data_IF_813621731674
#
_entry.id   IF_813621731674
#
_cell.length_a   1.000
_cell.length_b   1.000
_cell.length_c   1.000
_cell.angle_alpha   90.00
_cell.angle_beta   90.00
_cell.angle_gamma   90.00
#
_symmetry.space_group_name_H-M   'P 1'
#
loop_
_entity.id
_entity.type
_entity.pdbx_description
1 polymer ?
#
# COMPACT_ATOMS: atom_id res chain seq x y z
N UNK A 1 -17.68 61.78 -1.75
CA UNK A 1 -18.27 62.95 -2.28
C UNK A 1 -17.05 63.33 -2.75
N UNK A 2 -16.75 63.42 -4.40
CA UNK A 2 -17.23 64.62 -5.16
C UNK A 2 -16.44 65.93 -4.66
N UNK A 3 -15.78 66.45 -5.72
CA UNK A 3 -15.47 66.25 -7.14
C UNK A 3 -14.14 67.09 -7.30
N UNK A 4 -13.03 67.08 -8.11
CA UNK A 4 -13.51 67.46 -9.75
C UNK A 4 -12.68 67.40 -10.96
N UNK A 5 -12.01 66.89 -11.55
CA UNK A 5 -11.53 66.81 -13.52
C UNK A 5 -10.49 67.31 -13.71
N UNK A 6 -10.30 67.64 -14.91
CA UNK A 6 -9.30 68.08 -16.05
C UNK A 6 -8.43 67.82 -15.81
N UNK A 7 -7.02 67.61 -16.81
CA UNK A 7 -7.45 68.23 -18.59
C UNK A 7 -7.46 66.83 -19.38
N UNK A 8 -7.51 67.08 -20.69
CA UNK A 8 -7.77 66.50 -21.80
C UNK A 8 -5.86 66.77 -22.60
N UNK A 9 -5.29 66.20 -24.19
CA UNK A 9 -6.20 65.48 -24.61
C UNK A 9 -4.55 64.78 -25.62
N UNK A 10 -4.59 63.91 -26.79
CA UNK A 10 -3.60 63.79 -28.15
C UNK A 10 -2.33 63.87 -27.45
N UNK A 11 -1.67 62.56 -28.88
CA UNK A 11 -2.30 62.19 -29.99
C UNK A 11 -1.39 60.78 -30.26
N UNK A 12 -1.50 59.97 -31.32
CA UNK A 12 -1.31 58.56 -32.03
C UNK A 12 -1.98 58.64 -33.39
N UNK A 13 -1.34 58.77 -34.45
CA UNK A 13 -0.49 57.52 -34.60
C UNK A 13 0.76 57.55 -35.35
N UNK A 14 1.56 56.32 -35.61
CA UNK A 14 2.66 55.56 -36.80
C UNK A 14 2.26 55.13 -37.21
N UNK A 15 2.46 55.18 -38.82
CA UNK A 15 2.27 54.27 -39.81
C UNK A 15 3.65 53.33 -40.31
N UNK A 16 3.53 51.90 -40.24
CA UNK A 16 4.39 51.47 -41.59
C UNK A 16 4.61 50.19 -41.62
N UNK A 17 4.57 49.14 -42.86
CA UNK A 17 4.46 47.92 -43.21
C UNK A 17 4.84 47.07 -42.18
N UNK A 18 4.31 46.12 -42.60
CA UNK A 18 3.43 45.23 -43.68
C UNK A 18 4.29 44.53 -44.61
N UNK A 19 4.76 42.88 -44.04
CA UNK A 19 4.93 42.49 -44.89
C UNK A 19 4.70 40.92 -44.72
N UNK A 20 3.86 40.64 -45.90
CA UNK A 20 2.99 38.91 -45.54
C UNK A 20 4.04 37.69 -46.20
N UNK A 21 4.59 37.25 -46.01
CA UNK A 21 5.22 36.13 -46.53
C UNK A 21 4.75 34.56 -46.58
N UNK A 22 3.98 34.80 -48.26
CA UNK A 22 3.44 33.74 -48.66
C UNK A 22 4.52 32.93 -49.39
N UNK A 23 4.98 31.86 -48.89
CA UNK A 23 5.48 30.66 -49.54
C UNK A 23 4.76 29.80 -50.19
N UNK A 24 4.14 29.63 -51.92
CA UNK A 24 3.58 29.01 -52.76
C UNK A 24 4.61 27.98 -52.87
N UNK A 25 4.29 26.83 -52.50
CA UNK A 25 5.11 25.60 -52.96
C UNK A 25 4.07 24.70 -54.02
N UNK A 26 4.37 24.05 -55.11
CA UNK A 26 3.84 23.42 -56.25
C UNK A 26 3.35 21.83 -55.47
N UNK A 27 2.31 21.84 -55.94
CA UNK A 27 1.89 20.13 -55.52
C UNK A 27 2.05 19.56 -57.05
N UNK A 28 3.12 18.59 -56.96
CA UNK A 28 4.07 17.67 -57.95
C UNK A 28 3.92 16.36 -57.40
N UNK A 29 3.41 14.84 -57.87
CA UNK A 29 3.12 14.04 -57.63
C UNK A 29 4.21 12.82 -57.15
N UNK A 30 4.20 11.95 -56.64
CA UNK A 30 4.65 10.94 -56.23
C UNK A 30 5.72 11.53 -54.86
N UNK A 31 6.00 10.17 -54.10
CA UNK A 31 5.84 8.90 -53.95
C UNK A 31 4.88 8.06 -52.70
N UNK A 32 4.69 6.65 -53.13
CA UNK A 32 3.76 5.91 -52.55
C UNK A 32 4.79 5.59 -50.91
N UNK A 33 4.95 6.19 -50.04
CA UNK A 33 5.26 5.68 -48.81
C UNK A 33 4.59 4.56 -48.40
N UNK A 34 5.29 3.43 -47.53
CA UNK A 34 5.04 2.47 -46.88
C UNK A 34 3.97 2.78 -45.33
N UNK A 35 3.09 2.08 -45.59
CA UNK A 35 2.14 1.81 -43.99
C UNK A 35 3.77 1.69 -43.27
N UNK A 36 3.81 2.78 -41.98
CA UNK A 36 4.64 2.13 -40.91
C UNK A 36 4.54 0.76 -40.16
N UNK A 37 5.10 0.18 -40.05
CA UNK A 37 4.91 -1.61 -39.74
C UNK A 37 5.01 -0.91 -38.35
N UNK A 38 4.30 -1.13 -37.03
CA UNK A 38 4.48 -1.74 -36.02
C UNK A 38 4.93 -2.58 -35.75
N UNK A 39 6.40 -2.72 -35.27
CA UNK A 39 7.23 -4.23 -35.41
C UNK A 39 6.91 -4.61 -33.85
N UNK A 40 6.02 -4.62 -33.22
CA UNK A 40 5.81 -5.92 -32.28
C UNK A 40 7.07 -6.56 -31.74
N UNK A 41 7.76 -5.90 -30.58
CA UNK A 41 9.08 -6.84 -30.10
C UNK A 41 8.43 -8.73 -29.30
N UNK A 42 7.92 -8.98 -30.69
CA UNK A 42 8.01 -10.59 -30.54
C UNK A 42 8.57 -11.30 -29.62
N UNK A 43 9.06 -11.09 -28.46
CA UNK A 43 10.60 -12.01 -27.76
C UNK A 43 10.02 -12.49 -26.50
N UNK A 44 8.47 -12.87 -26.41
CA UNK A 44 7.65 -13.86 -25.89
C UNK A 44 6.70 -15.21 -26.76
N UNK A 45 7.66 -15.73 -26.87
CA UNK A 45 7.31 -16.69 -28.11
C UNK A 45 8.56 -17.44 -28.32
N UNK A 46 9.31 -18.47 -27.69
CA UNK A 46 10.67 -18.60 -28.27
C UNK A 46 12.17 -20.03 -28.03
N UNK A 47 10.94 -20.62 -27.18
CA UNK A 47 11.68 -22.10 -26.95
C UNK A 47 10.62 -23.32 -26.87
N UNK A 48 11.27 -24.38 -28.08
CA UNK A 48 10.21 -25.41 -28.31
C UNK A 48 10.32 -26.09 -26.72
N UNK A 49 9.92 -25.84 -25.72
CA UNK A 49 9.90 -27.07 -24.65
C UNK A 49 8.81 -27.68 -24.84
N UNK A 50 9.17 -29.30 -24.86
CA UNK A 50 7.63 -29.85 -24.54
C UNK A 50 7.40 -30.13 -23.56
N UNK A 51 5.77 -30.17 -23.47
CA UNK A 51 5.18 -30.36 -22.31
C UNK A 51 5.78 -31.32 -21.50
N UNK A 52 5.95 -30.83 -20.38
CA UNK A 52 6.62 -31.39 -18.87
C UNK A 52 5.20 -32.39 -18.57
N UNK A 53 5.29 -33.24 -18.40
CA UNK A 53 4.31 -34.27 -17.44
C UNK A 53 4.52 -33.83 -15.92
N UNK A 54 3.11 -33.91 -16.02
CA UNK A 54 2.57 -33.45 -14.62
C UNK A 54 3.47 -33.11 -13.56
N UNK A 55 3.08 -31.81 -13.28
CA UNK A 55 3.69 -30.91 -11.87
C UNK A 55 3.02 -32.14 -11.20
N UNK A 56 3.06 -32.05 -10.04
CA UNK A 56 2.75 -32.98 -8.73
C UNK A 56 1.18 -32.02 -8.24
N UNK A 57 0.18 -32.32 -8.63
CA UNK A 57 -1.21 -32.25 -7.78
C UNK A 57 -0.59 -31.65 -6.13
N UNK A 58 -0.81 -30.79 -5.44
CA UNK A 58 -0.68 -30.53 -3.76
C UNK A 58 -1.84 -31.33 -3.25
N UNK A 59 -1.93 -32.21 -3.13
CA UNK A 59 -2.56 -33.48 -2.46
C UNK A 59 -1.41 -33.45 -0.95
N UNK A 60 -2.33 -33.69 0.17
CA UNK A 60 -1.76 -33.28 1.32
C UNK A 60 -0.36 -32.25 2.12
N UNK A 61 -1.11 -31.04 1.85
CA UNK A 61 -0.58 -30.52 2.71
C UNK A 61 -1.86 -29.65 4.18
N UNK A 62 -1.64 -29.35 4.99
CA UNK A 62 -2.39 -28.85 5.95
C UNK A 62 -1.97 -27.41 5.74
N UNK A 63 -3.25 -26.50 5.43
CA UNK A 63 -3.33 -25.25 5.02
C UNK A 63 -2.46 -24.45 5.91
N UNK A 64 -1.33 -23.97 5.73
CA UNK A 64 -0.27 -23.08 6.48
C UNK A 64 -0.53 -22.14 5.85
N UNK A 65 -0.68 -20.81 6.52
CA UNK A 65 -1.06 -19.09 6.40
C UNK A 65 0.40 -19.02 5.72
N UNK A 66 0.73 -18.65 4.70
CA UNK A 66 2.20 -18.12 3.60
C UNK A 66 2.00 -16.94 4.41
N UNK A 67 1.02 -16.00 5.06
CA UNK A 67 0.99 -14.39 4.93
C UNK A 67 0.91 -14.05 6.25
N UNK A 68 1.27 -13.64 7.46
CA UNK A 68 0.65 -12.91 8.51
C UNK A 68 0.35 -11.35 8.35
N UNK A 69 -1.17 -11.04 8.39
CA UNK A 69 -1.55 -9.58 7.94
C UNK A 69 -1.95 -9.14 9.42
N UNK A 70 -1.05 -8.00 9.90
CA UNK A 70 -1.30 -6.89 11.17
C UNK A 70 -1.97 -5.59 10.65
N UNK A 71 -3.25 -5.45 11.18
CA UNK A 71 -4.04 -4.06 10.90
C UNK A 71 -4.01 -3.55 12.21
N UNK A 72 -3.80 -2.58 12.59
CA UNK A 72 -3.85 -1.69 14.03
C UNK A 72 -5.09 -0.52 13.55
N UNK A 73 -6.21 -0.64 14.61
CA UNK A 73 -7.51 -0.04 14.37
C UNK A 73 -7.61 1.19 15.66
N UNK A 74 -7.13 1.82 15.44
CA UNK A 74 -7.45 3.07 15.94
C UNK A 74 -8.59 4.38 15.65
N UNK A 75 -9.46 4.33 16.66
CA UNK A 75 -10.71 5.07 16.62
C UNK A 75 -11.03 6.35 16.21
N UNK A 76 -9.33 7.55 15.74
CA UNK A 76 -8.44 8.49 15.65
C UNK A 76 -9.34 9.30 14.78
N UNK A 77 -10.46 9.09 13.97
CA UNK A 77 -10.56 9.56 12.78
C UNK A 77 -12.06 8.82 12.68
N UNK A 78 -13.18 10.37 11.75
CA UNK A 78 -14.50 9.71 11.80
C UNK A 78 -14.67 8.49 10.72
N UNK A 79 -13.92 7.88 9.99
CA UNK A 79 -13.64 7.09 8.73
C UNK A 79 -13.16 5.84 9.29
N UNK A 80 -12.81 5.59 10.88
CA UNK A 80 -11.56 4.36 11.13
C UNK A 80 -12.71 3.44 11.15
N UNK A 81 -13.71 2.93 11.57
CA UNK A 81 -14.68 1.68 11.77
C UNK A 81 -15.07 1.77 10.37
N UNK A 82 -15.52 2.25 9.77
CA UNK A 82 -15.72 2.05 8.22
C UNK A 82 -14.95 1.22 7.36
N UNK A 83 -13.21 1.71 7.35
CA UNK A 83 -12.43 1.31 7.13
C UNK A 83 -12.13 0.05 7.29
N UNK A 84 -11.75 -0.22 8.64
CA UNK A 84 -11.98 -1.61 8.84
C UNK A 84 -12.93 -2.43 8.45
N UNK A 85 -14.25 -2.01 8.87
CA UNK A 85 -15.28 -2.99 8.38
C UNK A 85 -15.11 -2.84 6.63
N UNK A 86 -14.94 -1.91 5.79
CA UNK A 86 -14.90 -2.28 4.58
C UNK A 86 -13.54 -3.15 4.35
N UNK A 87 -12.82 -3.15 4.70
CA UNK A 87 -11.85 -4.32 4.67
C UNK A 87 -11.97 -5.76 5.18
N UNK A 88 -12.40 -5.82 6.10
CA UNK A 88 -13.22 -7.01 6.55
C UNK A 88 -14.35 -7.75 5.40
N UNK A 89 -15.44 -6.86 5.32
CA UNK A 89 -16.16 -6.70 4.19
C UNK A 89 -15.52 -7.87 2.82
N UNK A 90 -14.28 -6.87 2.41
CA UNK A 90 -14.07 -7.17 0.76
C UNK A 90 -12.87 -7.65 0.60
N UNK A 91 -11.80 -8.06 1.51
CA UNK A 91 -10.91 -8.45 1.55
C UNK A 91 -10.65 -9.75 2.49
N UNK A 92 -11.20 -9.62 3.53
CA UNK A 92 -10.45 -10.95 4.22
C UNK A 92 -11.34 -11.92 4.40
N UNK A 93 -10.87 -13.65 4.07
CA UNK A 93 -11.76 -14.56 3.73
C UNK A 93 -10.91 -16.08 5.42
N UNK A 94 -12.08 -16.99 4.57
CA UNK A 94 -11.37 -17.99 5.13
C UNK A 94 -10.60 -18.98 4.33
N UNK A 95 -9.25 -19.57 4.64
CA UNK A 95 -8.58 -20.16 3.46
C UNK A 95 -7.77 -19.42 2.50
N UNK A 96 -7.53 -18.54 2.52
CA UNK A 96 -7.04 -17.69 1.74
C UNK A 96 -5.34 -17.90 1.73
N UNK A 97 -4.84 -18.70 3.11
CA UNK A 97 -3.15 -18.40 3.27
C UNK A 97 -2.97 -17.09 3.98
N UNK A 98 -3.54 -16.50 5.02
CA UNK A 98 -3.45 -15.40 5.28
C UNK A 98 -3.72 -15.76 6.98
N UNK A 99 -3.47 -15.48 8.06
CA UNK A 99 -3.74 -15.24 9.55
C UNK A 99 -3.61 -13.55 9.43
N UNK A 100 -4.83 -13.00 9.97
CA UNK A 100 -5.63 -12.08 9.99
C UNK A 100 -5.29 -11.32 11.61
N UNK A 101 -4.46 -10.41 12.13
CA UNK A 101 -4.60 -9.95 13.49
C UNK A 101 -4.71 -8.51 13.71
N UNK A 102 -6.29 -8.33 14.01
CA UNK A 102 -6.72 -6.86 14.69
C UNK A 102 -6.17 -6.16 15.71
N UNK A 103 -5.49 -5.42 15.90
CA UNK A 103 -5.45 -5.11 17.10
C UNK A 103 -6.16 -3.56 17.53
N UNK A 104 -7.21 -3.97 18.23
CA UNK A 104 -7.94 -2.82 18.64
C UNK A 104 -7.01 -2.36 19.64
N UNK A 105 -6.85 -0.97 19.14
CA UNK A 105 -6.39 0.12 20.25
C UNK A 105 -7.17 0.89 21.07
N UNK A 106 -7.38 0.76 22.41
CA UNK A 106 -7.98 1.52 23.62
C UNK A 106 -7.96 2.55 23.41
N UNK A 107 -8.94 3.85 23.37
CA UNK A 107 -8.84 4.90 23.93
C UNK A 107 -9.69 5.07 25.26
N UNK A 108 -8.50 6.27 26.25
CA UNK A 108 -8.89 6.39 27.17
C UNK A 108 -9.03 4.93 28.60
N UNK A 109 -8.21 4.17 28.32
CA UNK A 109 -8.00 2.80 28.93
C UNK A 109 -9.10 2.31 28.50
N UNK A 110 -10.49 2.35 27.50
CA UNK A 110 -11.43 1.53 27.64
C UNK A 110 -11.14 0.12 26.65
N UNK A 111 -11.63 -0.93 27.29
CA UNK A 111 -10.99 -1.75 26.06
C UNK A 111 -12.53 -1.65 24.87
N UNK A 112 -11.88 -1.86 23.97
CA UNK A 112 -13.06 -2.10 22.70
C UNK A 112 -13.97 -3.36 22.62
N UNK A 113 -15.52 -3.30 22.83
CA UNK A 113 -16.55 -4.20 22.56
C UNK A 113 -16.13 -4.91 21.49
N UNK A 114 -15.60 -5.75 21.37
CA UNK A 114 -15.91 -6.21 20.04
C UNK A 114 -17.21 -7.25 19.63
N UNK A 115 -18.23 -7.23 20.06
CA UNK A 115 -19.60 -7.39 19.28
C UNK A 115 -20.06 -6.26 18.38
N UNK A 116 -19.55 -4.89 18.82
CA UNK A 116 -19.74 -3.56 18.41
C UNK A 116 -18.80 -3.93 16.66
N UNK A 117 -17.78 -5.11 17.28
CA UNK A 117 -16.87 -5.12 15.82
C UNK A 117 -17.34 -5.60 14.67
N UNK A 118 -16.85 -5.48 12.99
CA UNK A 118 -17.20 -6.07 12.45
C UNK A 118 -16.74 -7.93 12.87
N UNK A 119 -17.79 -8.74 11.83
CA UNK A 119 -17.43 -10.10 12.15
C UNK A 119 -16.46 -10.39 11.46
N UNK A 120 -15.68 -11.23 12.39
CA UNK A 120 -13.96 -11.87 11.65
C UNK A 120 -14.60 -13.97 11.30
N UNK A 121 -14.13 -14.37 10.37
CA UNK A 121 -14.06 -15.12 10.10
C UNK A 121 -13.60 -16.03 11.24
N UNK A 122 -14.01 -17.30 11.39
CA UNK A 122 -13.80 -18.40 12.64
C UNK A 122 -12.32 -18.98 12.82
N UNK A 123 -11.76 -19.10 11.17
CA UNK A 123 -10.70 -20.28 11.25
C UNK A 123 -9.12 -19.30 10.96
N UNK A 124 -9.10 -17.96 10.84
CA UNK A 124 -7.85 -17.71 10.21
C UNK A 124 -7.73 -15.95 10.60
N UNK A 125 -8.73 -15.19 11.96
CA UNK A 125 -9.03 -13.92 12.11
C UNK A 125 -9.28 -14.06 13.32
N UNK A 126 -8.58 -12.36 13.95
CA UNK A 126 -8.40 -12.53 15.54
C UNK A 126 -8.27 -11.12 15.44
N UNK A 127 -9.50 -10.68 16.65
CA UNK A 127 -9.22 -9.61 17.82
C UNK A 127 -8.19 -9.74 18.68
N UNK A 128 -7.65 -8.78 18.98
CA UNK A 128 -6.47 -8.61 19.93
C UNK A 128 -6.91 -7.23 20.53
N UNK A 129 -6.68 -6.90 21.89
CA UNK A 129 -6.72 -5.53 22.68
C UNK A 129 -5.00 -5.07 22.48
N UNK A 130 -5.29 -3.57 22.40
CA UNK A 130 -3.55 -3.15 23.24
C UNK A 130 -4.27 -1.54 23.80
N UNK A 131 -3.79 -0.98 24.83
CA UNK A 131 -3.70 0.30 24.72
C UNK A 131 -3.06 0.93 23.75
N UNK A 132 -3.96 2.38 23.31
CA UNK A 132 -3.13 3.05 22.70
C UNK A 132 -2.19 3.83 22.95
N UNK A 133 -0.74 3.35 23.31
CA UNK A 133 0.44 3.54 23.63
C UNK A 133 1.13 3.29 22.47
N UNK A 134 2.33 3.76 22.02
CA UNK A 134 3.53 3.58 21.03
C UNK A 134 2.87 3.43 19.58
N UNK A 135 1.60 4.37 19.41
CA UNK A 135 1.09 4.53 17.97
C UNK A 135 0.77 3.19 17.26
N UNK A 136 0.81 2.80 16.09
CA UNK A 136 0.75 2.13 14.63
C UNK A 136 1.64 1.21 14.95
N UNK A 137 2.78 1.47 14.63
CA UNK A 137 4.16 0.38 14.23
C UNK A 137 4.48 0.17 15.78
N UNK A 138 4.71 1.00 16.84
CA UNK A 138 5.04 0.79 18.55
C UNK A 138 4.36 -0.46 18.98
N UNK A 139 2.92 -0.49 18.59
CA UNK A 139 1.75 -1.57 18.44
C UNK A 139 1.76 -2.71 17.91
N UNK A 140 1.98 -2.74 16.81
CA UNK A 140 2.84 -3.87 15.70
C UNK A 140 4.23 -4.79 16.76
N UNK A 141 5.56 -3.68 17.20
CA UNK A 141 5.98 -4.32 18.27
C UNK A 141 6.03 -5.01 19.36
N UNK A 142 4.85 -4.25 20.13
CA UNK A 142 4.28 -4.95 21.05
C UNK A 142 3.79 -6.06 20.89
N UNK A 143 2.98 -6.32 19.80
CA UNK A 143 2.58 -7.43 19.39
C UNK A 143 3.62 -8.70 19.11
N UNK A 144 4.35 -8.49 18.45
CA UNK A 144 5.98 -9.14 18.21
C UNK A 144 6.23 -9.79 19.48
N UNK A 145 6.74 -8.32 20.83
CA UNK A 145 7.03 -9.35 21.58
C UNK A 145 6.33 -9.88 22.26
N UNK A 146 5.39 -10.17 22.36
CA UNK A 146 4.23 -10.86 23.46
C UNK A 146 3.38 -11.65 22.77
N UNK A 147 2.84 -12.14 21.46
CA UNK A 147 2.16 -13.22 20.84
C UNK A 147 3.01 -13.94 19.80
N UNK A 148 4.53 -13.45 19.57
CA UNK A 148 5.29 -14.29 18.69
C UNK A 148 6.57 -14.66 18.51
N UNK A 149 6.74 -16.03 18.28
CA UNK A 149 8.75 -15.95 18.44
C UNK A 149 9.09 -16.40 17.35
N UNK A 150 10.39 -16.40 17.32
CA UNK A 150 10.97 -16.61 15.80
C UNK A 150 12.09 -15.52 15.07
N UNK A 151 11.83 -14.14 16.19
CA UNK A 151 12.50 -13.08 15.85
C UNK A 151 13.91 -12.95 16.17
N UNK A 152 14.66 -13.01 15.15
CA UNK A 152 16.19 -13.08 15.16
C UNK A 152 16.74 -12.35 16.02
N UNK A 153 16.61 -11.17 16.51
CA UNK A 153 17.07 -9.80 17.46
C UNK A 153 16.84 -10.52 18.84
N UNK A 154 15.79 -10.95 19.33
CA UNK A 154 15.76 -11.35 20.66
C UNK A 154 16.13 -12.69 21.44
N UNK A 155 17.02 -12.51 22.07
CA UNK A 155 17.66 -13.99 23.05
C UNK A 155 15.97 -13.59 23.58
N UNK A 156 15.98 -15.62 23.12
CA UNK A 156 14.77 -16.00 23.42
C UNK A 156 14.76 -16.60 25.16
N UNK A 157 14.15 -15.42 25.92
CA UNK A 157 13.62 -15.93 27.05
C UNK A 157 12.21 -16.59 26.98
N UNK A 158 12.44 -17.43 27.99
CA UNK A 158 11.11 -18.22 27.72
C UNK A 158 9.98 -17.71 28.17
N UNK A 159 9.30 -17.94 27.19
CA UNK A 159 7.28 -17.31 27.59
C UNK A 159 7.26 -17.80 28.99
N UNK A 160 7.22 -16.75 29.79
CA UNK A 160 6.39 -17.03 30.87
C UNK A 160 5.22 -17.19 30.91
N UNK A 161 4.90 -18.45 31.18
CA UNK A 161 3.55 -18.73 31.52
C UNK A 161 2.70 -18.24 32.96
N UNK A 162 2.75 -17.08 33.48
CA UNK A 162 2.15 -16.30 34.68
C UNK A 162 1.09 -15.53 34.01
N UNK A 163 0.41 -16.55 35.12
CA UNK A 163 -1.47 -15.65 34.75
C UNK A 163 -2.31 -16.23 33.46
N UNK A 164 -1.58 -17.31 32.85
CA UNK A 164 -3.18 -18.31 32.00
C UNK A 164 -4.52 -18.21 32.98
N UNK A 165 -5.25 -17.32 32.76
CA UNK A 165 -6.45 -17.94 32.93
C UNK A 165 -7.58 -16.96 32.12
N UNK A 166 -7.91 -18.47 30.90
CA UNK A 166 -9.12 -18.10 30.23
C UNK A 166 -9.06 -17.50 28.91
N UNK A 167 -9.36 -18.01 27.81
CA UNK A 167 -10.30 -17.40 26.24
C UNK A 167 -8.85 -16.71 25.53
N UNK A 168 -8.69 -16.63 23.99
CA UNK A 168 -8.04 -16.10 23.52
C UNK A 168 -6.46 -15.20 23.19
N UNK A 169 -6.23 -15.24 24.31
CA UNK A 169 -5.25 -14.63 24.51
C UNK A 169 -3.87 -15.39 24.44
N UNK A 170 -4.05 -16.68 24.83
CA UNK A 170 -2.89 -17.49 24.78
C UNK A 170 -2.09 -18.42 23.26
N UNK A 171 -2.45 -17.84 22.78
CA UNK A 171 -2.34 -17.31 20.54
C UNK A 171 -1.02 -17.14 20.43
N UNK A 172 0.08 -18.04 20.44
CA UNK A 172 1.58 -17.43 19.80
C UNK A 172 1.59 -17.88 18.62
N UNK A 173 2.11 -16.93 17.42
CA UNK A 173 2.63 -17.47 16.29
C UNK A 173 3.78 -17.54 16.06
N UNK A 174 4.28 -18.73 14.98
CA UNK A 174 5.44 -18.40 14.97
C UNK A 174 5.70 -18.14 13.70
N UNK A 175 6.54 -16.89 13.51
CA UNK A 175 7.02 -15.99 12.72
C UNK A 175 7.92 -16.72 11.11
N UNK A 176 8.71 -17.66 11.51
CA UNK A 176 9.33 -18.36 10.48
C UNK A 176 8.44 -18.69 10.17
N UNK A 177 6.99 -19.54 10.03
CA UNK A 177 6.16 -19.85 8.80
C UNK A 177 5.62 -18.87 7.93
N UNK A 178 5.26 -18.04 8.21
CA UNK A 178 5.04 -16.95 7.18
C UNK A 178 6.47 -16.75 6.09
N UNK A 179 6.23 -16.77 4.93
CA UNK A 179 7.07 -16.41 3.65
C UNK A 179 6.64 -14.60 3.96
N UNK A 180 5.33 -14.20 3.95
CA UNK A 180 5.12 -12.37 4.14
C UNK A 180 4.56 -12.12 4.85
N UNK A 181 4.72 -10.83 4.89
CA UNK A 181 4.45 -10.19 6.02
C UNK A 181 3.17 -8.43 5.84
N UNK A 182 2.09 -8.45 5.75
CA UNK A 182 1.39 -7.43 5.70
C UNK A 182 1.02 -6.41 7.02
N UNK A 183 1.55 -5.28 6.54
CA UNK A 183 1.37 -4.21 8.11
C UNK A 183 -0.10 -3.07 7.66
N UNK A 184 -0.76 -2.60 8.24
CA UNK A 184 -2.26 -1.79 8.03
C UNK A 184 -2.47 -0.92 9.06
N UNK A 185 -2.84 0.33 8.68
CA UNK A 185 -3.60 0.78 9.84
C UNK A 185 -4.81 1.46 9.73
N UNK A 186 -5.61 1.75 10.73
CA UNK A 186 -7.29 2.05 10.25
C UNK A 186 -7.54 3.49 9.63
N UNK A 187 -6.18 3.94 9.20
CA UNK A 187 -6.23 5.44 7.62
C UNK A 187 -6.66 4.37 6.28
N UNK A 188 -6.88 3.67 6.10
CA UNK A 188 -6.66 2.58 5.13
C UNK A 188 -7.59 2.35 4.88
N UNK A 189 -8.21 2.26 3.45
CA UNK A 189 -9.40 1.81 2.38
C UNK A 189 -9.38 1.45 1.09
N UNK A 190 -9.86 -0.12 1.02
CA UNK A 190 -9.43 -0.66 0.21
C UNK A 190 -9.96 -2.21 0.52
N UNK A 191 -9.47 -3.48 -0.68
CA UNK A 191 -8.90 -3.18 -2.14
C UNK A 191 -9.58 -2.05 -2.70
N UNK A 192 -9.26 -1.67 -4.22
CA UNK A 192 -10.20 -1.48 -5.07
C UNK A 192 -9.59 -2.06 -6.36
N UNK A 193 -10.91 -2.58 -7.42
CA UNK A 193 -10.28 -3.14 -8.59
C UNK A 193 -10.94 -3.02 -10.02
N UNK A 194 -10.01 -2.89 -10.78
CA UNK A 194 -11.17 -2.10 -12.07
C UNK A 194 -11.89 -3.51 -12.40
N UNK A 195 -12.63 -3.00 -13.27
CA UNK A 195 -13.78 -4.35 -13.74
C UNK A 195 -12.71 -5.16 -14.61
N UNK A 196 -11.89 -4.88 -15.42
CA UNK A 196 -11.17 -6.16 -15.92
C UNK A 196 -10.14 -7.26 -15.25
N UNK A 197 -9.62 -6.19 -14.42
CA UNK A 197 -9.15 -6.62 -13.43
C UNK A 197 -9.87 -8.23 -12.50
N UNK A 198 -11.34 -7.85 -12.12
CA UNK A 198 -11.78 -8.71 -11.50
C UNK A 198 -12.18 -10.02 -12.64
N UNK A 199 -12.69 -9.37 -13.83
CA UNK A 199 -12.66 -10.61 -15.14
C UNK A 199 -11.52 -11.67 -14.64
N UNK A 200 -10.16 -11.13 -15.22
CA UNK A 200 -8.96 -11.63 -15.15
C UNK A 200 -9.31 -12.59 -13.69
N UNK A 201 -9.12 -12.36 -12.46
CA UNK A 201 -9.49 -13.15 -11.15
C UNK A 201 -10.08 -13.97 -11.69
N UNK A 202 -11.73 -13.86 -12.16
CA UNK A 202 -12.87 -14.92 -12.10
C UNK A 202 -11.51 -16.25 -13.82
N UNK A 203 -11.20 -15.44 -15.21
CA UNK A 203 -10.85 -16.34 -15.60
C UNK A 203 -9.76 -17.05 -15.04
N UNK A 204 -8.81 -16.83 -14.53
CA UNK A 204 -7.70 -17.61 -13.94
C UNK A 204 -7.98 -18.20 -12.87
N UNK A 205 -9.41 -18.05 -12.14
CA UNK A 205 -9.45 -19.47 -11.23
C UNK A 205 -10.61 -19.90 -12.24
N UNK A 206 -10.92 -20.18 -12.84
CA UNK A 206 -11.49 -21.24 -13.77
C UNK A 206 -10.58 -21.40 -14.69
N UNK A 207 -9.50 -21.44 -15.32
CA UNK A 207 -8.27 -21.93 -16.21
C UNK A 207 -7.54 -22.74 -15.65
N UNK A 208 -6.83 -22.31 -14.20
CA UNK A 208 -5.81 -22.85 -13.20
C UNK A 208 -6.27 -23.56 -11.86
N UNK A 209 -7.73 -23.67 -12.08
CA UNK A 209 -8.29 -24.30 -10.66
C UNK A 209 -7.53 -24.05 -9.70
N UNK A 210 -6.84 -22.68 -9.41
CA UNK A 210 -6.09 -21.92 -8.54
C UNK A 210 -7.19 -20.46 -7.94
N UNK A 211 -7.14 -20.24 -6.77
CA UNK A 211 -7.62 -18.49 -6.20
C UNK A 211 -6.35 -17.91 -6.52
N UNK A 212 -6.94 -16.29 -6.78
CA UNK A 212 -6.15 -15.17 -6.86
C UNK A 212 -6.31 -14.47 -6.01
N UNK A 213 -5.73 -14.08 -4.80
CA UNK A 213 -5.94 -13.42 -3.88
C UNK A 213 -5.11 -11.65 -3.72
N UNK A 214 -5.69 -10.68 -3.64
CA UNK A 214 -5.86 -9.50 -3.62
C UNK A 214 -4.12 -8.97 -3.34
N UNK A 215 -3.86 -9.73 -1.91
CA UNK A 215 -2.45 -9.43 -1.40
C UNK A 215 -1.11 -9.56 -2.65
N UNK A 216 -1.55 -10.88 -3.43
CA UNK A 216 -0.75 -11.34 -4.64
C UNK A 216 0.34 -10.19 -5.26
N UNK A 217 -0.78 -8.96 -5.46
CA UNK A 217 -0.58 -7.93 -6.19
C UNK A 217 0.43 -7.26 -5.42
N UNK A 218 0.92 -7.84 -4.38
CA UNK A 218 1.93 -7.02 -3.54
C UNK A 218 3.37 -7.90 -2.95
N UNK A 219 3.03 -9.07 -2.88
CA UNK A 219 3.55 -9.99 -2.59
C UNK A 219 4.54 -10.77 -3.75
N UNK A 220 3.83 -10.52 -4.85
CA UNK A 220 4.71 -11.06 -6.42
C UNK A 220 5.62 -9.57 -6.58
N UNK A 221 5.66 -8.82 -5.83
CA UNK A 221 6.88 -7.91 -6.22
C UNK A 221 7.79 -8.07 -5.05
N UNK A 222 7.52 -8.89 -4.29
CA UNK A 222 8.69 -9.30 -3.28
C UNK A 222 9.40 -10.26 -3.73
N UNK A 223 10.98 -10.22 -3.80
CA UNK A 223 11.66 -10.99 -4.19
C UNK A 223 12.91 -11.15 -3.47
N UNK A 224 14.20 -11.60 -4.38
CA UNK A 224 15.73 -11.66 -4.17
C UNK A 224 16.40 -10.13 -3.58
N UNK A 225 15.99 -9.11 -4.10
CA UNK A 225 16.32 -7.85 -4.42
C UNK A 225 15.19 -6.65 -3.62
N UNK A 226 13.54 -7.18 -4.30
CA UNK A 226 12.73 -6.32 -3.83
C UNK A 226 12.52 -6.69 -2.07
N UNK A 227 12.78 -6.09 -0.74
CA UNK A 227 11.93 -6.79 0.28
C UNK A 227 11.14 -5.64 0.76
N UNK A 228 10.68 -4.53 0.37
CA UNK A 228 9.35 -3.99 0.52
C UNK A 228 8.79 -3.53 -0.54
N UNK A 229 7.15 -3.45 -0.69
CA UNK A 229 6.29 -3.01 -1.43
C UNK A 229 5.17 -2.14 -0.85
N UNK A 230 4.43 -1.90 -1.47
CA UNK A 230 3.21 -0.85 -1.04
C UNK A 230 2.49 -0.06 -1.63
N UNK A 231 1.16 0.67 -1.84
CA UNK A 231 0.59 0.97 -2.56
C UNK A 231 1.01 2.59 -3.70
N UNK A 232 1.99 3.41 -2.76
CA UNK A 232 2.51 4.46 -2.76
C UNK A 232 4.11 4.68 -2.38
N UNK A 233 4.62 4.90 -3.24
CA UNK A 233 6.06 5.68 -3.11
C UNK A 233 6.04 7.29 -2.95
N UNK A 234 6.09 7.91 -1.87
CA UNK A 234 6.06 9.42 -1.40
C UNK A 234 7.46 10.09 -1.74
N UNK A 235 7.90 10.89 -2.47
CA UNK A 235 9.22 11.73 -2.82
C UNK A 235 9.75 12.75 -1.14
N UNK A 236 9.00 12.49 -0.73
CA UNK A 236 8.70 14.03 0.47
C UNK A 236 8.63 13.71 1.84
N UNK A 237 9.27 14.06 2.78
CA UNK A 237 10.53 14.81 2.94
C UNK A 237 11.29 13.80 2.92
N UNK A 238 11.64 12.55 2.30
CA UNK A 238 12.32 11.66 1.61
C UNK A 238 11.63 10.26 1.14
N UNK A 239 12.08 9.99 0.17
CA UNK A 239 11.66 8.56 -0.69
C UNK A 239 11.50 7.84 0.21
N UNK A 240 9.97 7.31 0.30
CA UNK A 240 9.74 6.29 1.23
C UNK A 240 8.56 5.14 0.63
N UNK A 241 8.28 4.14 1.02
CA UNK A 241 6.61 3.58 0.65
C UNK A 241 5.81 4.33 1.85
N UNK A 242 4.76 4.47 1.67
CA UNK A 242 3.95 4.65 2.31
C UNK A 242 3.39 3.80 3.61
N UNK A 243 3.69 3.66 4.93
CA UNK A 243 3.46 3.36 5.85
C UNK A 243 2.38 2.79 6.19
N UNK A 244 0.66 3.57 6.02
CA UNK A 244 -0.90 2.59 5.51
C UNK A 244 -0.73 1.56 5.18
N UNK A 245 -0.43 1.18 4.32
CA UNK A 245 -0.15 -0.13 4.09
C UNK A 245 1.60 -0.68 3.34
N UNK A 246 2.16 -1.45 4.39
CA UNK A 246 2.98 -2.04 3.75
C UNK A 246 3.58 -3.91 3.74
N UNK A 247 4.13 -4.29 2.69
CA UNK A 247 4.77 -5.38 2.47
C UNK A 247 6.07 -5.88 2.56
N UNK A 248 6.07 -6.96 2.83
CA UNK A 248 7.67 -7.56 3.25
C UNK A 248 7.54 -9.06 3.35
N UNK A 249 8.96 -9.52 3.44
CA UNK A 249 9.04 -11.00 3.33
C UNK A 249 9.87 -11.33 5.11
N UNK A 250 10.40 -12.70 5.34
CA UNK A 250 10.81 -12.64 6.68
C UNK A 250 12.50 -12.19 6.31
N UNK A 251 13.18 -11.91 5.66
CA UNK A 251 14.45 -11.31 5.38
C UNK A 251 14.39 -9.76 5.61
N UNK A 252 13.12 -9.12 5.19
CA UNK A 252 12.86 -7.82 5.10
C UNK A 252 12.29 -7.14 6.42
N UNK A 253 11.28 -8.37 7.42
CA UNK A 253 10.55 -8.47 8.40
C UNK A 253 12.24 -8.30 9.19
N UNK A 254 12.90 -9.01 8.76
CA UNK A 254 14.28 -9.18 9.92
C UNK A 254 14.54 -7.89 10.19
N UNK A 255 15.18 -7.35 8.84
CA UNK A 255 15.54 -5.86 9.02
C UNK A 255 14.75 -5.13 10.05
N UNK A 256 13.81 -4.99 9.77
CA UNK A 256 12.30 -3.99 10.48
C UNK A 256 12.23 -4.49 11.78
N UNK A 257 12.84 -5.41 12.51
CA UNK A 257 12.79 -6.49 13.49
C UNK A 257 13.62 -5.77 14.67
N UNK A 258 14.80 -5.43 13.81
CA UNK A 258 16.08 -4.91 14.38
C UNK A 258 16.21 -3.82 15.37
N UNK A 259 16.38 -3.65 16.55
CA UNK A 259 16.21 -2.56 17.19
C UNK A 259 17.68 -1.61 16.98
N UNK A 260 17.19 -0.26 17.16
CA UNK A 260 18.86 0.33 17.28
C UNK A 260 18.99 0.94 18.47
N UNK A 261 20.86 0.39 19.16
CA UNK A 261 21.00 1.05 19.92
C UNK A 261 21.29 2.47 19.78
N UNK A 262 20.97 3.30 21.25
CA UNK A 262 21.31 4.52 21.40
C UNK A 262 23.01 4.66 21.90
N UNK A 263 23.50 5.48 21.50
CA UNK A 263 25.07 5.68 22.04
C UNK A 263 25.19 5.16 23.67
N UNK A 264 24.34 4.65 24.46
CA UNK A 264 24.25 4.75 25.67
C UNK A 264 23.96 3.19 25.99
N UNK A 265 23.63 2.57 24.88
CA UNK A 265 23.59 1.13 24.90
C UNK A 265 22.32 0.87 25.28
N UNK A 266 21.39 1.28 25.39
CA UNK A 266 19.75 1.32 25.37
C UNK A 266 19.22 1.27 24.36
N UNK A 267 18.34 -0.09 24.31
CA UNK A 267 17.78 -0.65 23.23
C UNK A 267 16.21 -0.38 23.27
N UNK A 268 15.70 0.67 22.44
CA UNK A 268 14.41 0.82 22.76
C UNK A 268 13.61 2.21 21.73
N UNK A 269 14.63 2.10 20.48
CA UNK A 269 14.09 2.41 18.89
C UNK A 269 14.47 1.60 17.97
N UNK A 270 13.88 1.72 17.08
CA UNK A 270 13.48 1.00 16.03
C UNK A 270 12.48 1.32 15.04
N UNK A 271 12.11 0.66 14.34
CA UNK A 271 10.81 0.62 13.04
C UNK A 271 9.93 -0.02 13.99
N UNK A 272 9.56 -0.74 14.55
CA UNK A 272 8.60 -1.21 15.31
C UNK A 272 8.87 -0.78 17.02
N UNK A 273 9.30 0.51 17.23
CA UNK A 273 10.28 1.49 18.84
C UNK A 273 8.78 1.58 19.18
N UNK A 274 8.55 1.99 20.76
CA UNK A 274 7.85 2.91 20.99
C UNK A 274 8.18 4.08 21.81
N UNK A 275 7.63 5.43 20.96
CA UNK A 275 7.59 6.18 21.17
C UNK A 275 6.53 7.18 21.66
N UNK A 276 6.98 8.31 22.34
CA UNK A 276 5.84 9.46 23.35
C UNK A 276 5.74 10.16 22.38
N UNK A 277 6.11 10.63 21.26
CA UNK A 277 5.40 12.09 20.53
C UNK A 277 5.11 11.11 18.79
N UNK A 278 4.13 12.05 18.18
CA UNK A 278 3.92 10.87 16.85
C UNK A 278 4.90 11.59 15.94
N UNK A 279 5.64 12.66 15.73
CA UNK A 279 6.77 12.93 14.81
C UNK A 279 7.97 12.40 14.85
N UNK A 280 8.63 11.68 16.19
CA UNK A 280 9.38 10.74 16.47
C UNK A 280 9.00 8.97 15.65
N UNK A 281 7.78 8.98 15.96
CA UNK A 281 6.82 7.52 15.16
C UNK A 281 7.02 7.79 13.68
N UNK A 282 6.80 9.24 13.01
CA UNK A 282 6.83 9.09 11.72
C UNK A 282 8.16 9.29 11.18
N UNK A 283 9.54 9.92 12.00
CA UNK A 283 10.60 9.43 12.01
C UNK A 283 10.74 8.23 11.95
N UNK A 284 11.01 7.84 13.04
CA UNK A 284 11.84 6.67 12.97
C UNK A 284 11.31 5.29 13.06
N UNK A 285 9.45 5.46 12.58
CA UNK A 285 9.31 4.05 11.98
C UNK A 285 8.25 4.61 10.78
N UNK A 286 7.56 5.36 10.71
CA UNK A 286 7.00 5.73 8.97
C UNK A 286 7.82 5.54 7.79
N UNK A 287 8.87 6.69 8.65
CA UNK A 287 10.10 6.77 7.15
C UNK A 287 11.36 6.29 7.32
N UNK A 288 11.53 5.07 8.39
CA UNK A 288 12.43 4.77 9.05
C UNK A 288 12.69 3.33 7.99
N UNK A 289 11.03 2.67 7.92
CA UNK A 289 11.00 1.57 6.78
C UNK A 289 11.47 1.07 5.62
N UNK A 290 11.37 2.50 5.02
CA UNK A 290 12.14 2.67 3.52
C UNK A 290 13.55 2.67 3.73
N UNK A 291 13.86 3.35 4.77
CA UNK A 291 15.62 3.78 5.06
C UNK A 291 16.75 2.51 5.46
N UNK A 292 15.92 1.74 6.52
CA UNK A 292 16.59 0.47 6.83
C UNK A 292 16.72 -0.26 5.60
N UNK A 293 15.85 -0.62 5.06
CA UNK A 293 15.46 -1.71 3.88
C UNK A 293 16.45 -1.58 2.50
N UNK A 294 16.93 0.20 2.88
CA UNK A 294 17.38 0.79 1.56
C UNK A 294 19.31 0.37 2.25
N UNK A 295 19.26 0.56 3.25
CA UNK A 295 20.57 0.71 4.09
C UNK A 295 20.93 -1.03 4.30
N UNK A 296 20.50 -1.94 4.42
CA UNK A 296 20.34 -3.24 4.18
C UNK A 296 21.00 -3.58 3.03
N UNK A 297 21.09 -3.09 2.12
CA UNK A 297 21.08 -3.45 0.46
C UNK A 297 19.86 -3.90 -0.79
N UNK A 298 18.97 -3.75 0.44
CA UNK A 298 17.67 -3.90 -0.95
C UNK A 298 17.16 -3.06 -1.13
N UNK A 299 15.73 -3.24 -1.77
CA UNK A 299 15.40 -2.55 -3.08
C UNK A 299 13.69 -2.11 -2.01
N UNK A 300 13.04 -0.99 -2.92
CA UNK A 300 11.35 -0.80 -2.61
C UNK A 300 10.65 -0.84 -3.89
N UNK A 301 9.89 -1.04 -4.06
CA UNK A 301 8.76 -0.49 -5.01
C UNK A 301 7.45 -0.32 -4.98
N UNK A 302 6.72 0.27 -5.64
CA UNK A 302 5.34 0.75 -5.98
C UNK A 302 3.88 -0.07 -6.38
N UNK A 303 2.86 0.67 -5.91
CA UNK A 303 1.89 0.04 -6.83
C UNK A 303 1.65 0.93 -8.30
N UNK A 304 1.62 2.56 -8.07
CA UNK A 304 1.33 3.55 -9.15
C UNK A 304 2.10 3.34 -10.05
N UNK A 305 1.78 3.61 -11.37
CA UNK A 305 1.96 3.45 -12.62
C UNK A 305 2.76 4.05 -13.38
N UNK A 306 3.04 5.29 -12.92
CA UNK A 306 4.59 6.59 -12.94
C UNK A 306 5.68 5.39 -12.40
N UNK A 307 5.44 4.49 -11.43
CA UNK A 307 6.93 3.73 -11.25
C UNK A 307 6.07 2.13 -10.85
N UNK A 308 5.97 1.91 -12.37
CA UNK A 308 5.38 0.45 -12.98
C UNK A 308 7.01 0.22 -13.33
N UNK A 309 7.33 -0.83 -13.09
CA UNK A 309 8.39 -1.79 -13.13
C UNK A 309 9.96 -0.76 -12.50
N UNK A 310 9.82 0.48 -11.88
CA UNK A 310 10.40 0.79 -11.15
C UNK A 310 10.80 0.12 -9.49
N UNK A 311 12.44 -0.37 -9.67
CA UNK A 311 12.57 -0.74 -8.10
C UNK A 311 13.61 0.26 -7.72
N UNK A 312 13.70 1.25 -6.58
CA UNK A 312 14.17 2.13 -6.27
C UNK A 312 15.56 0.90 -4.82
N UNK A 313 16.65 1.50 -5.52
CA UNK A 313 17.78 1.53 -4.52
C UNK A 313 17.89 2.37 -3.50
N UNK A 314 19.13 2.27 -2.46
CA UNK A 314 20.05 3.43 -1.89
C UNK A 314 20.32 4.57 -2.69
N UNK A 315 21.08 4.34 -4.19
CA UNK A 315 21.33 5.55 -5.10
C UNK A 315 20.00 6.08 -5.88
N UNK A 316 19.32 5.35 -5.42
CA UNK A 316 17.90 5.75 -6.83
C UNK A 316 17.45 7.26 -6.16
N UNK A 317 17.66 7.75 -5.40
CA UNK A 317 17.36 9.23 -5.09
C UNK A 317 16.49 10.05 -6.24
N UNK A 318 18.08 9.89 -7.52
CA UNK A 318 17.65 10.42 -9.08
C UNK A 318 15.87 9.99 -9.59
N UNK A 319 15.45 9.09 -9.29
CA UNK A 319 14.55 8.32 -9.66
C UNK A 319 13.17 9.44 -9.38
N UNK A 320 13.37 9.74 -7.69
CA UNK A 320 12.32 10.48 -7.29
C UNK A 320 12.20 11.91 -7.80
N UNK A 321 11.83 11.99 -9.31
CA UNK A 321 12.39 13.28 -10.15
C UNK A 321 11.41 14.68 -9.68
N UNK A 322 10.07 14.33 -8.74
CA UNK A 322 8.72 15.49 -8.39
C UNK A 322 9.13 15.33 -7.29
N UNK A 323 9.64 16.17 -5.95
CA UNK A 323 8.99 16.35 -4.81
C UNK A 323 7.45 16.45 -4.78
N UNK A 324 6.80 15.33 -4.24
CA UNK A 324 5.27 15.72 -3.84
C UNK A 324 5.18 14.35 -3.21
N UNK A 325 4.06 14.78 -2.48
CA UNK A 325 3.47 13.42 -2.05
C UNK A 325 1.85 13.09 -2.72
N UNK A 326 2.11 11.98 -2.77
CA UNK A 326 1.33 11.06 -4.31
C UNK A 326 -0.48 11.85 -3.96
N UNK A 327 -0.68 12.09 -2.56
CA UNK A 327 -1.83 12.07 -2.02
C UNK A 327 -2.45 14.04 -2.43
N UNK A 328 -1.53 15.06 -2.67
CA UNK A 328 -1.77 16.10 -3.35
C UNK A 328 -2.00 16.41 -4.74
N UNK A 329 -3.26 16.44 -4.93
CA UNK A 329 -4.14 16.42 -6.21
C UNK A 329 -3.33 17.42 -7.30
N UNK A 330 -2.60 16.69 -8.32
CA UNK A 330 -1.99 17.19 -9.80
C UNK A 330 -0.78 17.16 -9.51
N UNK A 331 0.01 16.93 -8.36
CA UNK A 331 1.08 16.95 -7.55
C UNK A 331 2.49 16.26 -8.65
N UNK A 332 1.27 14.91 -8.87
CA UNK A 332 2.43 14.42 -9.55
C UNK A 332 2.18 14.16 -11.05
N UNK A 333 2.92 14.82 -11.75
CA UNK A 333 3.03 15.25 -13.04
C UNK A 333 1.93 15.81 -13.92
N UNK A 334 0.79 16.61 -13.12
CA UNK A 334 -0.36 16.85 -13.21
C UNK A 334 -1.64 15.98 -13.04
N UNK A 335 -1.35 14.74 -12.58
CA UNK A 335 -2.08 13.51 -12.08
C UNK A 335 -2.39 13.31 -10.60
N UNK A 336 -3.71 13.04 -10.07
CA UNK A 336 -4.20 12.69 -8.91
C UNK A 336 -4.05 10.83 -8.66
N UNK A 337 -4.21 10.66 -7.49
CA UNK A 337 -4.46 9.78 -6.97
C UNK A 337 -5.14 8.74 -7.25
N UNK A 338 -5.12 8.09 -8.39
CA UNK A 338 -6.57 6.91 -8.84
C UNK A 338 -6.10 5.64 -8.01
N UNK A 339 -7.74 5.26 -7.14
CA UNK A 339 -7.64 4.02 -5.92
C UNK A 339 -7.51 2.68 -6.72
N UNK A 340 -7.61 3.15 -8.17
CA UNK A 340 -7.64 1.55 -9.04
C UNK A 340 -6.47 1.24 -9.51
N UNK A 341 -5.18 2.56 -9.48
CA UNK A 341 -4.17 1.93 -9.23
C UNK A 341 -3.00 1.69 -8.29
N UNK A 342 -3.65 2.19 -7.42
CA UNK A 342 -2.87 1.83 -5.71
C UNK A 342 -3.28 0.50 -4.95
N UNK A 343 -5.03 0.67 -5.74
CA UNK A 343 -5.44 -0.71 -4.85
C UNK A 343 -6.09 -0.34 -3.53
N UNK A 344 -4.99 0.41 -2.61
CA UNK A 344 -5.48 0.73 -1.35
C UNK A 344 -5.42 2.25 -0.98
N UNK A 345 -6.18 2.71 -0.49
CA UNK A 345 -6.03 4.47 -0.35
C UNK A 345 -6.15 5.33 0.84
N UNK A 346 -5.55 6.23 1.33
CA UNK A 346 -5.45 6.76 2.54
C UNK A 346 -6.97 7.81 2.67
N UNK A 347 -7.77 7.30 3.83
CA UNK A 347 -8.89 7.68 4.06
C UNK A 347 -9.22 7.98 5.30
N UNK A 348 -9.00 9.72 5.60
CA UNK A 348 -8.96 9.95 6.66
C UNK A 348 -9.47 11.23 6.91
N UNK A 349 -9.15 12.27 8.41
CA UNK A 349 -9.48 13.62 8.48
C UNK A 349 -8.76 14.55 7.75
N UNK A 350 -7.62 13.72 7.29
CA UNK A 350 -6.30 15.21 6.50
C UNK A 350 -6.92 15.51 5.44
N UNK A 351 -6.54 16.93 4.79
CA UNK A 351 -7.24 17.32 4.04
C UNK A 351 -6.73 17.22 2.44
N UNK A 352 -5.15 17.05 2.80
CA UNK A 352 -4.59 16.18 1.30
C UNK A 352 -4.98 15.07 0.71
N UNK A 353 -6.38 14.40 1.51
CA UNK A 353 -6.50 12.75 0.71
C UNK A 353 -7.42 12.79 0.46
N UNK A 354 -8.21 14.15 0.28
CA UNK A 354 -9.79 14.36 -0.11
C UNK A 354 -10.06 13.76 -1.47
N UNK A 355 -9.12 14.40 -2.63
CA UNK A 355 -9.85 14.06 -3.78
C UNK A 355 -9.79 12.02 -4.08
N UNK A 356 -8.70 11.55 -3.90
CA UNK A 356 -8.57 10.22 -3.72
C UNK A 356 -9.67 9.59 -2.61
N UNK A 357 -9.75 10.10 -1.53
CA UNK A 357 -11.21 9.62 -1.09
C UNK A 357 -12.79 9.65 -1.99
N UNK A 358 -12.77 10.84 -2.36
CA UNK A 358 -14.08 11.14 -3.35
C UNK A 358 -13.75 9.95 -4.32
N UNK A 359 -12.75 9.98 -5.45
CA UNK A 359 -12.75 8.36 -5.90
C UNK A 359 -13.14 7.49 -5.34
N UNK A 360 -12.40 6.89 -4.13
CA UNK A 360 -12.37 5.50 -3.51
C UNK A 360 -14.11 5.74 -3.09
N UNK A 361 -14.78 6.79 -2.47
CA UNK A 361 -16.11 6.48 -2.22
C UNK A 361 -17.04 6.42 -3.29
N UNK A 362 -17.01 6.76 -4.88
CA UNK A 362 -17.77 6.68 -5.71
C UNK A 362 -17.12 5.20 -6.44
N UNK A 363 -16.24 4.41 -6.41
CA UNK A 363 -16.13 3.15 -6.56
C UNK A 363 -16.81 2.43 -5.32
N UNK A 364 -16.51 2.88 -4.28
CA UNK A 364 -17.60 2.15 -2.93
C UNK A 364 -19.46 2.18 -3.51
N UNK A 365 -19.69 3.38 -3.98
CA UNK A 365 -21.11 3.58 -4.40
C UNK A 365 -21.69 2.25 -5.46
N UNK A 366 -20.84 2.45 -6.78
CA UNK A 366 -20.74 1.51 -7.55
C UNK A 366 -20.62 0.16 -7.54
N UNK A 367 -20.09 -0.17 -6.59
CA UNK A 367 -19.75 -1.57 -6.16
C UNK A 367 -20.97 -2.10 -5.28
N UNK A 368 -21.22 -1.16 -4.48
CA UNK A 368 -22.65 -1.87 -3.60
C UNK A 368 -24.01 -1.48 -4.36
N UNK A 369 -23.57 -0.50 -5.78
CA UNK A 369 -25.10 -0.60 -6.24
C UNK A 369 -25.49 -1.91 -7.60
N UNK A 370 -24.50 -2.71 -7.74
CA UNK A 370 -24.21 -3.84 -8.41
C UNK A 370 -24.96 -4.69 -7.75
N UNK A 371 -23.68 -4.60 -6.38
CA UNK A 371 -24.34 -6.26 -5.38
C UNK A 371 -25.26 -6.10 -4.73
N UNK A 372 -26.56 -4.97 -5.16
CA UNK A 372 -27.72 -4.71 -4.62
C UNK A 372 -28.74 -5.33 -6.22
N UNK A 373 -28.44 -5.49 -7.37
CA UNK A 373 -28.83 -5.65 -8.26
C UNK A 373 -28.84 -7.08 -8.35
N UNK A 374 -28.27 -7.67 -8.61
CA UNK A 374 -27.77 -9.15 -8.48
C UNK A 374 -28.55 -9.83 -6.79
N UNK A 375 -29.22 -9.39 -6.54
CA UNK A 375 -30.07 -9.45 -5.47
C UNK A 375 -31.60 -9.63 -5.14
N UNK A 376 -32.08 -8.87 -6.87
CA UNK A 376 -33.61 -8.61 -7.22
C UNK A 376 -33.34 -9.59 -8.49
N UNK A 377 -32.25 -9.77 -9.46
CA UNK A 377 -32.47 -10.91 -10.15
C UNK A 377 -32.83 -11.96 -9.59
#
# INVERSE_FOLDING_TARGET
>A
MNLNKCFRTSLVPVLISGWIFIILLSLGPFSKQSPFKYQYVSNFIGSNAKPSKTRPLLTNSSYHADVLLIYVYANVHRHAYENLKYFIENAVREQDGVDYIFILQQTENKSIDESKMPPLPKTNAFYFQHENKCFDFGTMGWFFSKYTIGNPWQKQSSVTNSNMNNNKTNRIFDIRRYKYFIFMNSSTRGPFFPPYFLQFLSDYENEFNAPYYWYYIFTKRINDKVKLAGPTVACTPVMHVQSYLITTDFTGLTVLLKSATDNDGKVHRGVFGCYPSQVETITFSELSITTEILSAGYMITGLMAKYQLMNFSKNDHRKCTVYGSPYTDKWIDGTSLEPYDVVFVKYNNKTMTIEAQGRAKIYEQWMKAIKTKDKIS
#
